data_IF_854464819515
#
_entry.id   IF_854464819515
#
_cell.length_a   1.000
_cell.length_b   1.000
_cell.length_c   1.000
_cell.angle_alpha   90.00
_cell.angle_beta   90.00
_cell.angle_gamma   90.00
#
_symmetry.space_group_name_H-M   'P 1'
#
loop_
_entity.id
_entity.type
_entity.pdbx_description
1 polymer ?
#
# COMPACT_ATOMS: atom_id res chain seq x y z
N UNK A 1 12.96 -10.97 25.73
CA UNK A 1 12.76 -9.58 25.22
C UNK A 1 12.30 -8.90 26.29
N UNK A 2 13.05 -7.50 26.52
CA UNK A 2 12.23 -6.74 28.06
C UNK A 2 10.53 -6.26 27.52
N UNK A 3 9.41 -6.67 28.06
CA UNK A 3 8.39 -6.52 28.15
C UNK A 3 8.42 -4.58 28.51
N UNK A 4 7.38 -3.86 27.86
CA UNK A 4 6.60 -2.09 28.50
C UNK A 4 5.53 -2.43 28.22
N UNK A 5 5.30 -2.15 29.17
CA UNK A 5 3.19 -2.04 29.22
C UNK A 5 2.84 -0.23 28.44
N UNK A 6 2.37 -0.28 27.66
CA UNK A 6 1.78 1.31 27.24
C UNK A 6 0.67 1.16 27.36
N UNK A 7 0.05 2.30 27.80
CA UNK A 7 -1.55 2.21 28.06
C UNK A 7 -2.10 3.13 26.57
N UNK A 8 -2.96 2.61 25.83
CA UNK A 8 -3.86 3.31 25.08
C UNK A 8 -5.17 3.71 24.74
N UNK A 9 -5.86 3.90 23.72
CA UNK A 9 -7.54 4.19 23.95
C UNK A 9 -8.12 3.30 23.41
N UNK A 10 -9.51 3.10 24.55
CA UNK A 10 -10.17 1.79 23.65
C UNK A 10 -10.22 1.39 22.28
N UNK A 11 -10.54 2.38 21.38
CA UNK A 11 -11.43 2.54 20.61
C UNK A 11 -9.69 2.15 19.39
N UNK A 12 -8.45 2.49 19.91
CA UNK A 12 -7.45 2.26 19.16
C UNK A 12 -6.88 0.46 19.52
N UNK A 13 -7.42 0.20 20.55
CA UNK A 13 -7.37 -1.08 21.02
C UNK A 13 -8.15 -1.80 19.31
N UNK A 14 -9.45 -1.63 20.21
CA UNK A 14 -10.10 -2.71 18.94
C UNK A 14 -9.73 -1.97 17.66
N UNK A 15 -9.38 -1.19 17.19
CA UNK A 15 -8.63 -1.37 15.55
C UNK A 15 -7.27 -2.27 15.50
N UNK A 16 -6.64 -2.12 16.44
CA UNK A 16 -5.42 -3.01 16.38
C UNK A 16 -5.77 -4.78 16.75
N UNK A 17 -7.00 -4.62 17.40
CA UNK A 17 -7.52 -6.55 17.50
C UNK A 17 -7.97 -6.61 15.96
N UNK A 18 -9.00 -5.70 15.52
CA UNK A 18 -9.39 -5.89 14.05
C UNK A 18 -8.17 -6.30 13.09
N UNK A 19 -6.77 -5.38 13.17
CA UNK A 19 -6.15 -5.61 12.11
C UNK A 19 -5.24 -6.60 12.18
N UNK A 20 -5.19 -6.79 13.76
CA UNK A 20 -4.05 -8.04 14.05
C UNK A 20 -4.42 -9.67 13.07
N UNK A 21 -3.52 -10.38 12.60
CA UNK A 21 -4.09 -11.43 11.88
C UNK A 21 -4.31 -12.92 13.65
N UNK A 22 -5.03 -13.76 12.91
CA UNK A 22 -5.46 -15.11 14.16
C UNK A 22 -4.21 -15.20 15.08
N UNK A 23 -3.01 -15.14 14.56
CA UNK A 23 -1.57 -16.03 14.84
C UNK A 23 -0.38 -14.76 15.19
N UNK A 24 -1.24 -13.56 14.63
CA UNK A 24 -0.19 -12.54 14.75
C UNK A 24 0.07 -11.89 16.34
N UNK A 25 1.55 -11.15 16.62
CA UNK A 25 1.61 -10.38 17.79
C UNK A 25 1.36 -9.23 17.58
N UNK A 26 0.77 -8.06 18.94
CA UNK A 26 0.55 -6.63 18.81
C UNK A 26 1.69 -6.41 18.57
N UNK A 27 2.99 -6.65 18.84
CA UNK A 27 4.19 -6.01 18.70
C UNK A 27 4.27 -5.98 17.16
N UNK A 28 4.20 -7.30 16.26
CA UNK A 28 4.53 -7.27 14.67
C UNK A 28 3.38 -6.54 14.14
N UNK A 29 2.01 -6.34 14.68
CA UNK A 29 0.90 -5.06 13.98
C UNK A 29 1.55 -3.75 14.14
N UNK A 30 1.84 -3.27 15.17
CA UNK A 30 2.78 -1.78 15.21
C UNK A 30 3.66 -1.70 14.43
N UNK A 31 4.78 -2.66 14.38
CA UNK A 31 5.77 -2.89 13.49
C UNK A 31 5.12 -2.73 12.09
N UNK A 32 4.04 -3.04 11.68
CA UNK A 32 3.86 -3.51 9.94
C UNK A 32 3.67 -1.74 9.97
N UNK A 33 2.59 -1.31 10.59
CA UNK A 33 1.95 0.50 10.52
C UNK A 33 2.46 1.03 10.69
N UNK A 34 3.56 1.43 11.93
CA UNK A 34 4.82 2.01 11.55
C UNK A 34 5.34 1.67 10.38
N UNK A 35 5.86 0.50 9.70
CA UNK A 35 7.03 0.32 8.77
C UNK A 35 5.84 0.96 7.18
N UNK A 36 5.01 0.20 7.21
CA UNK A 36 3.98 0.68 6.19
C UNK A 36 3.46 2.13 5.94
N UNK A 37 3.54 3.25 6.69
CA UNK A 37 3.75 4.69 6.72
C UNK A 37 4.91 5.38 5.73
N UNK A 38 5.87 4.55 5.09
CA UNK A 38 7.13 5.27 4.58
C UNK A 38 7.24 4.70 3.08
N UNK A 39 6.34 4.17 2.41
CA UNK A 39 6.45 3.96 1.06
C UNK A 39 6.70 5.16 0.15
N UNK A 40 7.64 5.27 0.59
CA UNK A 40 8.30 6.79 -0.80
C UNK A 40 8.14 6.55 -2.17
N UNK A 41 6.74 6.98 -2.42
CA UNK A 41 6.48 6.96 -4.44
C UNK A 41 8.08 7.19 -5.07
N UNK A 42 9.07 8.18 -4.85
CA UNK A 42 9.82 8.32 -5.59
C UNK A 42 10.96 7.21 -5.54
N UNK A 43 11.05 6.10 -5.02
CA UNK A 43 12.00 5.07 -4.99
C UNK A 43 11.05 4.36 -6.10
N UNK A 44 9.98 4.25 -6.95
CA UNK A 44 9.38 3.97 -7.70
C UNK A 44 9.56 4.73 -9.09
N UNK A 45 9.73 5.60 -9.44
CA UNK A 45 10.22 6.64 -10.27
C UNK A 45 11.25 5.89 -11.53
N UNK A 46 10.56 5.70 -12.15
CA UNK A 46 11.48 4.97 -13.31
C UNK A 46 11.82 3.71 -13.32
N UNK A 47 11.21 2.67 -12.82
CA UNK A 47 11.46 1.52 -12.48
C UNK A 47 10.72 0.75 -13.46
N UNK A 48 10.16 1.45 -14.63
CA UNK A 48 9.52 0.40 -15.85
C UNK A 48 10.19 1.09 -16.95
N UNK A 49 11.07 2.24 -16.53
CA UNK A 49 11.50 2.89 -17.84
C UNK A 49 12.19 1.60 -18.76
N UNK A 50 13.09 0.82 -18.87
CA UNK A 50 13.37 -0.15 -19.95
C UNK A 50 12.37 -1.33 -19.75
N UNK A 51 11.34 -0.88 -19.51
CA UNK A 51 10.19 -2.09 -19.32
C UNK A 51 9.51 -2.32 -20.40
N UNK A 52 9.30 -3.36 -21.29
CA UNK A 52 7.99 -3.44 -22.79
C UNK A 52 6.16 -3.05 -22.52
N UNK A 53 6.00 -3.00 -21.00
CA UNK A 53 4.90 -3.22 -20.04
C UNK A 53 4.66 -1.49 -20.14
N UNK A 54 5.64 -0.55 -20.32
CA UNK A 54 5.30 0.78 -20.65
C UNK A 54 4.58 1.00 -22.09
N UNK A 55 5.21 -0.07 -22.83
CA UNK A 55 4.87 0.12 -24.68
C UNK A 55 3.45 -0.59 -24.70
N UNK A 56 3.26 -1.34 -23.67
CA UNK A 56 1.97 -2.12 -23.86
C UNK A 56 1.02 -1.27 -23.57
N UNK A 57 1.13 -0.62 -22.29
CA UNK A 57 0.41 0.51 -21.75
C UNK A 57 -0.26 1.75 -21.91
N UNK A 58 1.13 2.27 -22.63
CA UNK A 58 0.76 3.47 -23.79
C UNK A 58 0.00 2.66 -24.98
N UNK A 59 -0.20 1.93 -25.26
CA UNK A 59 -0.63 1.57 -26.71
C UNK A 59 -2.26 0.82 -26.04
N UNK A 60 -2.41 0.58 -25.14
CA UNK A 60 -3.87 0.62 -24.36
C UNK A 60 -3.88 1.64 -24.11
N UNK A 61 -3.56 2.65 -23.54
CA UNK A 61 -4.01 4.15 -23.07
C UNK A 61 -4.54 4.77 -24.42
N UNK A 62 -3.83 5.06 -25.28
CA UNK A 62 -4.14 5.43 -26.52
C UNK A 62 -5.81 4.68 -27.44
N UNK A 63 -5.73 3.68 -27.17
CA UNK A 63 -7.16 3.11 -27.35
C UNK A 63 -7.95 3.32 -27.18
N UNK A 64 -7.69 3.53 -25.33
CA UNK A 64 -8.99 3.48 -24.67
C UNK A 64 -9.67 5.28 -24.86
N UNK A 65 -8.47 5.80 -25.16
CA UNK A 65 -8.97 7.36 -25.36
C UNK A 65 -9.39 8.08 -26.64
N UNK A 66 -9.49 7.29 -27.73
CA UNK A 66 -9.82 7.15 -28.96
C UNK A 66 -11.22 6.73 -29.15
N UNK A 67 -11.09 5.43 -27.73
CA UNK A 67 -12.68 4.52 -28.23
C UNK A 67 -13.69 5.71 -27.13
N UNK A 68 -13.01 6.37 -26.13
CA UNK A 68 -14.00 7.57 -25.41
C UNK A 68 -14.41 8.69 -26.62
N UNK A 69 -13.28 9.31 -27.17
CA UNK A 69 -13.63 10.49 -28.45
C UNK A 69 -15.08 9.50 -29.22
N UNK A 70 -15.19 8.43 -29.61
CA UNK A 70 -16.04 7.93 -30.55
C UNK A 70 -17.25 7.94 -30.01
N UNK A 71 -17.63 8.50 -28.36
CA UNK A 71 -18.82 8.04 -27.51
C UNK A 71 -19.73 9.40 -27.54
N UNK A 72 -18.91 10.55 -28.22
CA UNK A 72 -19.82 11.94 -27.97
C UNK A 72 -20.17 11.83 -29.71
#
# INVERSE_FOLDING_TARGET
MSAKTISIRPDLYEILNSTKGETESFSNVIERLVKEKKVNLSEFFGVLSDSRVLDELDAESKKMRENSRVRI
#
